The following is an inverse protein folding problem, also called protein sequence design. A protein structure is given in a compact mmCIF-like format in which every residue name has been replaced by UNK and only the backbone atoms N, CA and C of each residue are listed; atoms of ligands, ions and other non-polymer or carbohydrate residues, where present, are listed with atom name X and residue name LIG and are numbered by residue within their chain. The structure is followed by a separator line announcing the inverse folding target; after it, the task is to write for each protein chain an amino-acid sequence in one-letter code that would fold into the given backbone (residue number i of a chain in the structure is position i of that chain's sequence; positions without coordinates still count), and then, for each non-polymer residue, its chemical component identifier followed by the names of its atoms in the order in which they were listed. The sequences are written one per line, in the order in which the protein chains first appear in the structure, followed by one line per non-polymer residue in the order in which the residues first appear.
data_IF_465098201944
#
_entry.id   IF_465098201944
#
_cell.length_a   1.000
_cell.length_b   1.000
_cell.length_c   1.000
_cell.angle_alpha   90.00
_cell.angle_beta   90.00
_cell.angle_gamma   90.00
#
_symmetry.space_group_name_H-M   'P 1'
#
loop_
_entity.id
_entity.type
_entity.pdbx_description
1 polymer ?
#
# COMPACT_ATOMS: atom_id res chain seq x y z
N UNK A 1 -21.45 -20.67 -14.98
CA UNK A 1 -21.17 -22.00 -14.41
C UNK A 1 -20.35 -21.92 -13.18
N UNK A 2 -21.05 -22.65 -11.79
CA UNK A 2 -20.67 -22.71 -10.72
C UNK A 2 -19.41 -23.80 -10.59
N UNK A 3 -18.29 -23.60 -10.53
CA UNK A 3 -17.30 -24.52 -9.98
C UNK A 3 -17.32 -25.08 -8.93
N UNK A 4 -17.70 -26.47 -8.91
CA UNK A 4 -18.11 -27.12 -7.96
C UNK A 4 -17.00 -27.24 -6.79
N UNK A 5 -16.78 -26.16 -6.21
CA UNK A 5 -16.09 -26.67 -4.83
C UNK A 5 -16.07 -27.70 -4.13
N UNK A 6 -15.04 -28.30 -3.10
CA UNK A 6 -15.08 -29.13 -2.81
C UNK A 6 -15.74 -29.08 -1.21
N UNK A 7 -15.77 -30.08 -0.39
CA UNK A 7 -16.88 -29.89 0.54
C UNK A 7 -16.35 -29.49 2.08
N UNK A 8 -14.25 -29.55 1.92
CA UNK A 8 -13.50 -28.66 2.36
C UNK A 8 -13.35 -27.24 2.23
N UNK A 9 -13.85 -26.45 0.60
CA UNK A 9 -13.88 -25.00 0.82
C UNK A 9 -14.96 -24.55 0.44
N UNK A 10 -15.81 -25.83 1.15
CA UNK A 10 -17.16 -24.61 0.94
C UNK A 10 -17.04 -24.61 2.29
N UNK A 11 -16.52 -25.58 3.70
CA UNK A 11 -16.40 -25.37 5.29
C UNK A 11 -15.75 -24.24 5.38
N UNK A 12 -14.46 -23.77 4.72
CA UNK A 12 -13.74 -23.13 4.74
C UNK A 12 -14.47 -21.78 4.92
N UNK A 13 -15.20 -21.14 3.44
CA UNK A 13 -15.84 -20.12 3.20
C UNK A 13 -16.87 -19.87 4.52
N UNK A 14 -17.73 -20.90 4.56
CA UNK A 14 -18.72 -20.77 5.36
C UNK A 14 -18.31 -20.58 6.57
N UNK A 15 -17.15 -20.91 7.47
CA UNK A 15 -16.44 -20.39 8.76
C UNK A 15 -16.22 -18.74 8.47
N UNK A 16 -15.84 -18.34 7.21
CA UNK A 16 -14.99 -17.24 6.71
C UNK A 16 -16.51 -16.26 7.28
N UNK A 17 -17.47 -16.56 6.11
CA UNK A 17 -18.44 -15.65 6.34
C UNK A 17 -19.01 -15.76 8.06
N UNK A 18 -19.03 -16.78 8.75
CA UNK A 18 -20.10 -16.57 10.54
C UNK A 18 -18.73 -15.36 10.85
N UNK A 19 -16.87 -15.58 11.03
CA UNK A 19 -16.34 -15.05 11.26
C UNK A 19 -16.12 -13.35 10.81
N UNK A 20 -16.35 -13.36 9.70
CA UNK A 20 -16.64 -11.85 9.11
C UNK A 20 -18.21 -11.05 9.61
N UNK A 21 -19.13 -12.02 9.80
CA UNK A 21 -20.69 -11.41 10.64
C UNK A 21 -20.38 -11.30 11.96
N UNK A 22 -19.64 -11.75 12.86
CA UNK A 22 -19.28 -11.32 14.33
C UNK A 22 -18.20 -10.66 14.14
N UNK A 23 -17.50 -10.14 13.10
CA UNK A 23 -16.27 -8.73 13.21
C UNK A 23 -17.24 -7.74 12.96
N UNK A 24 -18.30 -7.95 11.93
CA UNK A 24 -18.38 -6.66 11.91
C UNK A 24 -19.55 -6.02 12.56
N UNK A 25 -20.50 -7.19 13.82
CA UNK A 25 -21.40 -6.94 14.54
C UNK A 25 -20.37 -6.55 15.75
N UNK A 26 -19.58 -6.85 16.26
CA UNK A 26 -18.58 -6.16 16.97
C UNK A 26 -18.02 -4.78 16.46
N UNK A 27 -17.25 -4.70 15.41
CA UNK A 27 -17.14 -3.31 14.56
C UNK A 27 -17.95 -2.29 14.92
N UNK A 28 -19.42 -2.80 14.78
CA UNK A 28 -20.59 -1.96 14.88
C UNK A 28 -20.73 -1.11 16.39
N UNK A 29 -20.99 -2.30 17.18
CA UNK A 29 -20.89 -2.17 18.83
C UNK A 29 -19.49 -0.78 19.07
N UNK A 30 -18.46 -1.38 18.87
CA UNK A 30 -17.64 -0.39 19.48
C UNK A 30 -17.95 1.11 18.44
N UNK A 31 -18.11 0.82 17.30
CA UNK A 31 -18.11 2.40 16.61
C UNK A 31 -19.22 3.01 17.15
N UNK A 32 -20.23 2.47 17.63
CA UNK A 32 -21.99 3.19 18.37
C UNK A 32 -20.77 3.56 19.60
N UNK A 33 -19.88 2.86 20.14
CA UNK A 33 -19.69 2.77 21.73
C UNK A 33 -18.63 4.24 21.47
N UNK A 34 -17.99 4.60 20.52
CA UNK A 34 -16.72 5.71 19.94
C UNK A 34 -17.67 6.88 19.39
N UNK A 35 -18.55 6.42 19.02
CA UNK A 35 -19.99 7.63 18.58
C UNK A 35 -20.53 8.87 19.80
N UNK A 36 -20.97 7.20 20.63
CA UNK A 36 -21.75 7.97 22.07
C UNK A 36 -20.32 8.53 22.67
N UNK A 37 -19.35 8.49 23.18
CA UNK A 37 -17.89 8.84 23.49
C UNK A 37 -18.17 10.26 22.97
N UNK A 38 -18.15 10.55 21.71
CA UNK A 38 -17.69 11.89 21.24
C UNK A 38 -18.90 12.74 21.25
N UNK A 39 -20.06 12.12 21.57
CA UNK A 39 -21.43 13.05 21.69
C UNK A 39 -21.06 13.56 23.20
N UNK A 40 -20.66 12.72 24.32
CA UNK A 40 -20.16 12.86 25.20
C UNK A 40 -19.24 14.31 25.69
N UNK A 41 -18.36 14.10 24.82
CA UNK A 41 -16.96 14.70 24.72
C UNK A 41 -17.46 16.39 24.37
N UNK A 42 -18.33 16.03 23.07
CA UNK A 42 -19.26 17.57 22.77
C UNK A 42 -19.91 18.16 23.70
N UNK A 43 -21.07 17.34 24.42
CA UNK A 43 -21.34 17.81 25.70
C UNK A 43 -20.46 18.34 26.53
N UNK A 44 -19.89 17.97 26.96
CA UNK A 44 -18.81 18.41 28.15
C UNK A 44 -18.19 19.77 27.60
N UNK A 45 -18.01 19.48 26.62
CA UNK A 45 -16.99 20.96 25.83
C UNK A 45 -18.46 22.03 25.93
N UNK A 46 -18.93 22.00 25.19
CA UNK A 46 -20.17 22.80 25.37
C UNK A 46 -20.65 23.62 27.15
N UNK A 47 -21.11 22.80 27.38
CA UNK A 47 -21.07 22.84 29.14
C UNK A 47 -19.67 23.77 29.79
N UNK A 48 -18.72 23.44 29.68
CA UNK A 48 -17.52 23.92 30.04
C UNK A 48 -17.45 25.87 29.30
N UNK A 49 -17.61 25.49 27.95
CA UNK A 49 -17.55 27.03 27.28
C UNK A 49 -18.53 27.80 28.07
N UNK A 50 -19.79 27.16 28.01
CA UNK A 50 -20.70 28.25 28.55
C UNK A 50 -20.80 28.89 30.14
N UNK A 51 -20.11 27.32 30.84
CA UNK A 51 -19.54 28.13 32.46
C UNK A 51 -18.61 29.26 32.36
N UNK A 52 -17.43 29.24 31.03
CA UNK A 52 -16.16 30.14 31.11
C UNK A 52 -17.43 31.36 30.34
N UNK A 53 -17.78 31.19 29.23
CA UNK A 53 -18.53 32.32 28.48
C UNK A 53 -19.36 33.51 30.19
N UNK A 54 -20.42 32.40 31.19
CA UNK A 54 -20.32 33.45 31.81
C UNK A 54 -19.31 33.84 32.77
N UNK A 55 -18.67 33.49 33.15
CA UNK A 55 -17.53 34.37 33.69
C UNK A 55 -16.94 35.32 33.46
N UNK A 56 -16.76 35.52 31.95
CA UNK A 56 -16.18 36.65 31.04
C UNK A 56 -17.36 37.85 31.33
N UNK A 57 -18.59 37.29 30.85
CA UNK A 57 -19.23 38.68 30.88
C UNK A 57 -19.43 39.17 32.57
N UNK A 58 -19.31 38.36 33.36
CA UNK A 58 -19.31 38.99 35.05
C UNK A 58 -18.29 40.23 34.67
N UNK A 59 -17.67 40.63 33.73
CA UNK A 59 -16.80 41.90 33.55
C UNK A 59 -15.84 41.64 34.97
N UNK A 60 -14.61 40.56 35.26
CA UNK A 60 -13.81 40.50 35.42
C UNK A 60 -12.50 40.74 34.82
N UNK A 61 -12.46 41.96 34.69
CA UNK A 61 -10.81 42.78 33.99
C UNK A 61 -9.82 42.08 35.09
N UNK A 62 -8.75 41.00 34.42
CA UNK A 62 -7.70 40.57 35.46
C UNK A 62 -6.91 41.62 35.75
N UNK A 63 -6.51 43.07 35.16
CA UNK A 63 -5.67 43.47 35.42
C UNK A 63 -5.54 44.55 36.83
N UNK A 64 -6.86 44.68 37.70
CA UNK A 64 -7.58 45.10 38.60
C UNK A 64 -7.48 44.66 40.41
N UNK A 65 -7.03 43.02 39.87
CA UNK A 65 -7.68 42.56 41.15
C UNK A 65 -6.40 42.13 41.88
N UNK A 66 -5.46 42.81 41.96
CA UNK A 66 -3.95 42.87 43.55
C UNK A 66 -5.11 42.79 44.51
N UNK A 67 -4.86 41.94 45.41
CA UNK A 67 -4.87 41.74 46.71
C UNK A 67 -5.89 42.07 47.90
N UNK A 68 -6.86 42.18 47.58
CA UNK A 68 -8.29 42.29 48.21
C UNK A 68 -8.87 40.66 48.53
N UNK A 69 -8.16 40.41 49.68
CA UNK A 69 -8.72 39.25 50.37
C UNK A 69 -10.28 39.18 50.30
N UNK A 70 -11.24 39.07 49.23
CA UNK A 70 -12.26 39.06 49.02
C UNK A 70 -13.05 37.63 49.96
N UNK A 71 -13.17 37.92 51.01
CA UNK A 71 -14.41 36.85 51.99
C UNK A 71 -15.50 37.24 51.91
N UNK A 72 -16.02 36.65 50.84
CA UNK A 72 -18.06 37.16 50.76
C UNK A 72 -17.95 35.92 49.48
N UNK A 73 -19.25 35.91 49.27
CA UNK A 73 -20.57 35.05 48.95
C UNK A 73 -20.13 34.96 47.22
N UNK A 74 -19.25 35.92 46.80
CA UNK A 74 -18.28 35.82 44.92
C UNK A 74 -17.16 34.83 45.37
N UNK A 75 -16.30 34.40 45.89
CA UNK A 75 -15.44 33.78 46.22
C UNK A 75 -15.72 32.41 46.38
N UNK A 76 -16.76 32.50 46.80
CA UNK A 76 -17.25 30.80 46.95
C UNK A 76 -18.40 30.36 45.94
N UNK A 77 -18.71 31.41 44.85
CA UNK A 77 -19.43 30.83 43.69
C UNK A 77 -18.18 30.58 42.48
N UNK A 78 -16.89 31.47 42.94
CA UNK A 78 -15.87 31.02 42.13
C UNK A 78 -15.00 29.81 42.52
N UNK A 79 -15.29 29.70 43.58
CA UNK A 79 -14.29 28.00 43.97
C UNK A 79 -15.31 26.82 43.51
N UNK A 80 -16.53 27.16 43.71
CA UNK A 80 -17.82 25.83 42.97
C UNK A 80 -17.65 26.04 41.54
N UNK A 81 -17.21 27.16 40.68
CA UNK A 81 -17.18 26.47 39.15
C UNK A 81 -15.88 26.43 38.96
N UNK A 82 -14.83 26.89 39.53
CA UNK A 82 -13.49 25.86 39.46
C UNK A 82 -13.47 24.86 39.65
N UNK A 83 -13.94 24.17 40.87
CA UNK A 83 -14.24 22.64 40.85
C UNK A 83 -14.87 22.23 39.89
N UNK A 84 -16.24 22.39 39.27
CA UNK A 84 -17.09 22.19 38.22
C UNK A 84 -16.36 22.05 36.68
N UNK A 85 -15.83 23.02 36.61
CA UNK A 85 -14.31 23.31 35.32
C UNK A 85 -13.50 21.87 35.52
N UNK A 86 -12.91 21.70 36.77
CA UNK A 86 -12.32 20.70 36.85
C UNK A 86 -12.41 19.27 37.09
N UNK A 87 -13.91 19.43 37.20
CA UNK A 87 -14.32 17.81 37.56
C UNK A 87 -15.07 17.62 35.90
N UNK A 88 -15.21 18.41 35.34
CA UNK A 88 -15.90 18.75 34.10
C UNK A 88 -14.38 17.96 32.84
N UNK A 89 -13.16 18.85 33.32
CA UNK A 89 -12.18 17.93 32.62
C UNK A 89 -11.50 16.49 32.69
N UNK A 90 -12.22 16.69 33.86
CA UNK A 90 -11.30 15.30 34.62
C UNK A 90 -12.16 14.11 33.64
N UNK A 91 -13.17 14.18 33.49
CA UNK A 91 -14.27 13.12 32.99
C UNK A 91 -13.94 13.35 31.21
N UNK A 92 -13.85 14.70 30.97
CA UNK A 92 -13.46 14.46 29.44
C UNK A 92 -11.88 13.63 29.40
N UNK A 93 -10.73 13.76 29.95
CA UNK A 93 -9.79 12.86 30.36
C UNK A 93 -9.66 11.56 29.81
N UNK A 94 -10.68 11.17 31.00
CA UNK A 94 -11.40 9.67 30.93
C UNK A 94 -11.83 9.79 29.90
N UNK A 95 -12.77 10.32 29.22
CA UNK A 95 -13.11 9.42 28.09
C UNK A 95 -12.98 9.64 26.15
N UNK A 96 -11.73 10.60 26.50
CA UNK A 96 -10.77 10.76 25.63
C UNK A 96 -9.62 9.19 25.80
N UNK A 97 -9.43 9.01 27.07
CA UNK A 97 -8.48 7.75 27.53
C UNK A 97 -9.13 6.27 27.01
N UNK A 98 -10.64 6.65 27.24
CA UNK A 98 -11.69 5.16 26.58
C UNK A 98 -11.56 5.43 25.26
N UNK A 99 -11.49 6.38 24.74
CA UNK A 99 -11.48 6.35 23.15
C UNK A 99 -10.69 5.93 22.71
N UNK A 100 -9.50 6.38 22.71
CA UNK A 100 -8.36 5.68 22.10
C UNK A 100 -7.75 4.24 22.65
N UNK A 101 -8.29 3.96 23.69
CA UNK A 101 -8.14 2.67 24.21
C UNK A 101 -9.14 1.32 22.99
N UNK A 102 -10.61 2.27 22.64
CA UNK A 102 -11.09 1.15 21.80
C UNK A 102 -10.91 1.22 20.35
N UNK A 103 -10.14 2.74 19.75
CA UNK A 103 -9.76 2.90 18.47
C UNK A 103 -8.63 2.36 18.83
N UNK A 104 -7.79 1.99 19.66
CA UNK A 104 -6.64 0.95 19.63
C UNK A 104 -6.70 -0.49 19.04
N UNK A 105 -7.78 -0.85 20.27
CA UNK A 105 -8.59 -2.47 20.06
C UNK A 105 -8.82 -2.64 18.51
N UNK A 106 -8.93 -2.11 17.70
CA UNK A 106 -9.41 -2.41 16.11
C UNK A 106 -8.68 -3.91 16.13
N UNK A 107 -9.61 -4.80 15.80
CA UNK A 107 -9.06 -5.97 15.17
C UNK A 107 -8.49 -6.26 14.41
N UNK A 108 -7.15 -6.88 14.05
CA UNK A 108 -6.22 -6.81 12.82
C UNK A 108 -6.70 -7.13 11.62
N UNK A 109 -6.71 -6.67 10.00
CA UNK A 109 -7.56 -6.84 9.23
C UNK A 109 -6.79 -8.52 9.17
N UNK A 110 -8.13 -8.78 8.82
CA UNK A 110 -8.13 -10.49 8.04
C UNK A 110 -8.80 -10.92 6.57
N UNK A 111 -8.04 -12.20 6.34
CA UNK A 111 -8.88 -12.49 4.74
C UNK A 111 -10.46 -12.69 5.24
N UNK A 112 -11.15 -12.12 4.47
CA UNK A 112 -12.61 -11.98 4.26
C UNK A 112 -13.39 -12.97 3.49
N UNK A 113 -14.42 -13.51 3.53
CA UNK A 113 -15.42 -14.38 2.73
C UNK A 113 -15.57 -13.69 1.49
N UNK A 114 -15.94 -12.49 1.79
CA UNK A 114 -16.44 -11.58 0.21
C UNK A 114 -15.06 -11.69 -0.69
N UNK A 115 -13.93 -11.61 -0.13
CA UNK A 115 -12.57 -11.72 -1.24
C UNK A 115 -12.70 -13.41 -1.40
N UNK A 116 -13.01 -14.23 -0.69
CA UNK A 116 -12.76 -15.67 -1.19
C UNK A 116 -13.80 -15.76 -2.09
N UNK A 117 -14.87 -15.53 -1.83
CA UNK A 117 -16.39 -15.85 -2.83
C UNK A 117 -15.27 -14.87 -3.84
N UNK A 118 -14.82 -14.15 -4.57
CA UNK A 118 -14.73 -13.26 -5.61
C UNK A 118 -13.53 -13.97 -6.35
N UNK A 119 -12.50 -14.39 -5.70
CA UNK A 119 -11.56 -15.20 -6.23
C UNK A 119 -12.30 -16.70 -6.90
N UNK A 120 -13.08 -17.37 -5.99
CA UNK A 120 -13.74 -18.47 -6.98
C UNK A 120 -14.80 -18.30 -7.78
N UNK A 121 -15.29 -17.14 -7.97
CA UNK A 121 -16.78 -16.72 -8.93
C UNK A 121 -15.44 -16.02 -10.16
N UNK A 122 -13.94 -15.50 -9.95
CA UNK A 122 -13.39 -15.48 -11.08
C UNK A 122 -12.66 -16.40 -11.68
N UNK A 123 -12.44 -17.69 -10.63
CA UNK A 123 -11.02 -18.93 -11.19
C UNK A 123 -11.86 -19.80 -11.99
N UNK A 124 -13.68 -19.97 -12.08
CA UNK A 124 -14.24 -20.92 -12.45
C UNK A 124 -14.00 -22.39 -12.58
N UNK A 125 -13.91 -22.81 -13.31
CA UNK A 125 -13.88 -24.21 -13.98
C UNK A 125 -11.86 -24.39 -13.80
N UNK A 126 -11.10 -23.23 -14.41
CA UNK A 126 -10.21 -23.07 -14.29
C UNK A 126 -9.23 -23.39 -13.30
N UNK A 127 -9.79 -23.46 -11.68
CA UNK A 127 -8.48 -23.96 -10.30
C UNK A 127 -8.84 -25.40 -10.21
N UNK A 128 -8.23 -26.25 -9.75
CA UNK A 128 -7.50 -27.38 -9.11
C UNK A 128 -7.64 -28.01 -7.84
N UNK A 129 -8.01 -28.65 -7.26
CA UNK A 129 -7.77 -29.12 -5.56
C UNK A 129 -6.41 -29.49 -5.73
N UNK A 130 -5.57 -28.69 -5.11
CA UNK A 130 -4.57 -30.08 -4.16
C UNK A 130 -4.17 -30.37 -2.89
N UNK A 131 -3.34 -31.16 -2.85
CA UNK A 131 -3.10 -31.87 -1.54
C UNK A 131 -2.69 -30.52 -0.62
N UNK A 132 -3.36 -30.64 0.81
CA UNK A 132 -2.67 -29.52 1.40
C UNK A 132 -1.27 -30.21 2.30
N UNK A 133 -0.36 -29.26 1.91
CA UNK A 133 0.88 -29.40 2.76
C UNK A 133 1.11 -30.04 4.12
N UNK A 134 2.21 -31.19 4.74
CA UNK A 134 2.51 -31.31 5.66
C UNK A 134 3.23 -30.05 6.44
N UNK A 135 2.83 -30.22 7.46
CA UNK A 135 3.42 -29.12 8.15
C UNK A 135 4.47 -29.59 8.87
N UNK A 136 5.70 -29.30 9.45
CA UNK A 136 6.96 -29.83 9.91
C UNK A 136 7.30 -28.65 10.72
N UNK A 137 7.55 -29.28 12.16
CA UNK A 137 7.81 -28.17 12.90
C UNK A 137 9.54 -28.09 12.96
N UNK A 138 9.58 -26.76 13.47
CA UNK A 138 11.54 -27.29 13.21
C UNK A 138 11.69 -27.37 14.95
N UNK A 139 13.10 -27.43 15.29
CA UNK A 139 13.94 -27.44 16.57
C UNK A 139 13.56 -26.53 17.31
N UNK A 140 13.08 -27.09 18.27
CA UNK A 140 12.44 -25.92 19.61
C UNK A 140 10.95 -25.50 19.22
N UNK A 141 10.37 -25.57 18.33
CA UNK A 141 8.74 -25.52 18.29
C UNK A 141 7.80 -26.53 19.25
N UNK A 142 7.31 -26.25 20.18
CA UNK A 142 6.16 -27.38 20.84
C UNK A 142 5.20 -27.72 19.77
N UNK A 143 4.28 -26.82 19.01
CA UNK A 143 3.10 -26.72 18.59
C UNK A 143 3.36 -26.07 17.65
N UNK A 144 2.11 -25.48 16.87
CA UNK A 144 1.72 -25.38 15.89
C UNK A 144 1.94 -23.97 15.92
N UNK A 145 1.01 -23.54 16.95
CA UNK A 145 1.28 -21.79 17.56
C UNK A 145 2.76 -21.48 17.32
N UNK A 146 3.52 -22.23 18.16
CA UNK A 146 4.53 -21.36 17.66
C UNK A 146 5.61 -21.53 16.72
N UNK A 147 5.17 -22.27 15.56
CA UNK A 147 5.39 -22.50 14.10
C UNK A 147 4.99 -21.14 13.49
N UNK A 148 3.74 -20.72 13.80
CA UNK A 148 2.99 -19.81 12.91
C UNK A 148 3.86 -18.31 12.75
N UNK A 149 4.39 -17.73 13.71
CA UNK A 149 4.92 -16.63 13.66
C UNK A 149 6.02 -17.17 12.45
N UNK A 150 6.87 -18.01 12.39
CA UNK A 150 8.12 -18.58 11.25
C UNK A 150 7.74 -19.16 10.16
N UNK A 151 6.02 -19.36 10.04
CA UNK A 151 5.48 -19.77 8.50
C UNK A 151 5.31 -18.73 7.87
N UNK A 152 4.51 -17.50 8.51
CA UNK A 152 4.26 -16.00 8.71
C UNK A 152 5.67 -14.88 7.70
N UNK A 153 6.94 -15.25 8.85
CA UNK A 153 7.87 -14.29 8.35
C UNK A 153 8.41 -15.14 6.92
N UNK A 154 8.81 -16.77 7.07
CA UNK A 154 9.13 -16.86 5.40
C UNK A 154 8.36 -16.44 4.27
N UNK A 155 7.02 -16.03 4.45
CA UNK A 155 5.86 -15.29 3.35
C UNK A 155 6.38 -14.08 3.43
N UNK A 156 6.92 -13.53 4.70
CA UNK A 156 7.44 -11.83 4.39
C UNK A 156 8.75 -11.64 3.45
N UNK A 157 9.36 -12.57 4.08
CA UNK A 157 10.98 -12.48 3.78
C UNK A 157 10.52 -12.74 1.94
N UNK A 158 9.83 -13.65 1.43
CA UNK A 158 10.12 -14.42 0.21
C UNK A 158 9.01 -12.73 -0.72
N UNK A 159 8.21 -12.07 0.01
CA UNK A 159 7.49 -11.13 -0.37
C UNK A 159 8.40 -9.88 -0.83
N UNK A 160 9.58 -9.93 0.35
CA UNK A 160 10.04 -8.89 0.16
C UNK A 160 11.59 -8.95 -0.97
N UNK A 161 11.98 -10.18 -0.85
CA UNK A 161 12.92 -10.90 -2.08
C UNK A 161 12.10 -10.54 -3.37
N UNK A 162 10.81 -11.01 -3.56
CA UNK A 162 10.67 -10.66 -4.94
C UNK A 162 10.23 -8.89 -5.29
N UNK A 163 10.56 -8.29 -4.39
CA UNK A 163 10.13 -6.45 -4.10
C UNK A 163 11.50 -6.26 -5.04
N UNK A 164 12.49 -7.12 -4.09
CA UNK A 164 14.02 -6.76 -5.24
C UNK A 164 13.89 -7.11 -6.18
N UNK A 165 14.06 -8.07 -6.64
CA UNK A 165 13.82 -8.67 -7.97
C UNK A 165 12.85 -7.86 -9.06
N UNK A 166 11.73 -7.25 -8.58
CA UNK A 166 11.27 -6.26 -9.34
C UNK A 166 12.03 -5.31 -9.65
N UNK A 167 12.68 -4.69 -8.55
CA UNK A 167 13.80 -2.92 -8.62
C UNK A 167 14.85 -3.28 -9.09
N UNK A 168 15.14 -4.83 -9.20
CA UNK A 168 16.39 -5.03 -10.02
C UNK A 168 17.20 -4.26 -10.92
N UNK A 169 18.06 -3.83 -10.86
CA UNK A 169 18.83 -2.71 -12.03
C UNK A 169 18.90 -3.32 -13.17
N UNK A 170 18.83 -2.55 -14.48
CA UNK A 170 18.88 -3.29 -15.70
C UNK A 170 21.09 -3.94 -16.10
N UNK A 171 21.39 -4.12 -16.46
CA UNK A 171 22.85 -4.63 -17.24
C UNK A 171 23.23 -3.39 -18.17
N UNK A 172 24.29 -2.95 -17.63
CA UNK A 172 24.69 -2.01 -18.51
C UNK A 172 24.99 -2.38 -20.13
N UNK A 173 24.99 -3.54 -20.59
CA UNK A 173 24.87 -3.52 -21.79
C UNK A 173 23.45 -3.62 -22.36
N UNK A 174 22.00 -4.01 -21.88
CA UNK A 174 21.10 -3.50 -21.49
C UNK A 174 20.30 -2.37 -22.28
N UNK A 175 21.15 -1.39 -20.97
CA UNK A 175 21.37 0.07 -20.91
C UNK A 175 21.91 0.79 -22.58
N UNK A 176 22.97 0.12 -22.47
CA UNK A 176 23.84 0.99 -24.14
C UNK A 176 23.16 0.98 -25.21
N UNK A 177 22.42 -0.52 -25.31
CA UNK A 177 21.59 -0.97 -26.24
C UNK A 177 20.63 -0.04 -26.54
N UNK A 178 19.72 0.04 -25.18
CA UNK A 178 18.59 1.17 -25.41
C UNK A 178 18.93 1.99 -25.72
N UNK A 179 20.24 2.76 -25.04
CA UNK A 179 20.79 4.31 -25.44
C UNK A 179 20.93 4.39 -27.14
N UNK A 180 21.84 3.28 -27.81
CA UNK A 180 21.89 3.03 -28.85
C UNK A 180 21.12 3.18 -30.19
N UNK A 181 19.85 2.98 -29.93
CA UNK A 181 18.46 2.72 -30.06
C UNK A 181 18.06 3.94 -30.25
N UNK A 182 17.98 4.54 -28.98
CA UNK A 182 17.45 6.19 -28.69
C UNK A 182 17.97 7.00 -29.93
N UNK A 183 19.65 6.75 -29.32
CA UNK A 183 20.37 7.78 -30.46
C UNK A 183 20.07 7.90 -32.03
N UNK A 184 19.98 6.66 -32.26
CA UNK A 184 20.06 6.52 -33.85
C UNK A 184 18.28 6.78 -34.19
N UNK A 185 17.81 6.44 -33.40
CA UNK A 185 16.45 7.24 -33.98
C UNK A 185 16.51 8.70 -34.02
N UNK A 186 17.18 9.12 -32.83
CA UNK A 186 17.31 10.80 -32.87
C UNK A 186 18.01 11.35 -34.18
N UNK A 187 18.92 10.01 -34.47
CA UNK A 187 20.09 10.82 -35.40
C UNK A 187 19.29 10.63 -36.43
N UNK A 188 18.28 9.86 -37.02
CA UNK A 188 17.77 9.67 -37.96
C UNK A 188 16.63 10.60 -38.46
N UNK A 189 15.86 10.83 -37.74
CA UNK A 189 15.34 12.52 -37.38
C UNK A 189 15.64 13.70 -37.55
N UNK A 190 17.17 13.63 -37.85
CA UNK A 190 17.96 14.55 -37.93
C UNK A 190 18.71 15.12 -39.24
N UNK A 191 18.28 14.12 -40.05
CA UNK A 191 19.23 14.53 -41.35
C UNK A 191 18.63 14.95 -42.56
N UNK A 192 19.44 16.33 -42.46
CA UNK A 192 18.84 17.33 -44.07
C UNK A 192 18.19 16.37 -45.24
N UNK A 193 17.57 16.85 -45.46
CA UNK A 193 17.40 16.12 -46.98
C UNK A 193 17.50 17.65 -47.85
N UNK A 194 18.54 16.70 -48.75
CA UNK A 194 19.06 17.42 -50.24
C UNK A 194 18.97 17.07 -51.33
N UNK A 195 17.54 16.35 -51.70
CA UNK A 195 17.13 15.74 -52.32
C UNK A 195 16.69 17.16 -53.70
N UNK A 196 15.67 17.99 -52.66
CA UNK A 196 15.31 19.44 -53.42
C UNK A 196 16.64 19.98 -54.19
N UNK A 197 17.35 20.37 -53.48
CA UNK A 197 19.07 20.80 -54.32
C UNK A 197 19.37 20.36 -55.39
N UNK A 198 19.43 19.39 -56.19
CA UNK A 198 19.11 18.88 -57.15
C UNK A 198 18.15 19.10 -58.35
N UNK A 199 17.33 19.85 -58.25
CA UNK A 199 16.24 20.60 -58.64
C UNK A 199 16.28 22.23 -58.29
N UNK A 200 17.18 22.34 -57.94
CA UNK A 200 17.55 23.89 -57.68
C UNK A 200 16.69 24.30 -56.26
N UNK A 201 16.03 23.48 -55.82
CA UNK A 201 15.54 23.85 -54.28
C UNK A 201 16.38 24.05 -53.57
N UNK A 202 15.66 24.44 -51.57
CA UNK A 202 16.47 24.00 -50.79
C UNK A 202 16.64 23.05 -50.20
N UNK A 203 17.55 23.53 -48.97
CA UNK A 203 17.72 22.14 -48.09
C UNK A 203 16.83 21.80 -46.97
N UNK A 204 15.80 20.77 -47.11
CA UNK A 204 15.13 20.72 -46.04
C UNK A 204 15.47 20.29 -44.50
N UNK A 205 15.64 20.93 -44.06
CA UNK A 205 15.95 20.86 -42.75
C UNK A 205 15.19 20.15 -41.20
N UNK A 206 15.64 19.26 -40.83
CA UNK A 206 14.96 18.49 -39.74
C UNK A 206 13.95 19.51 -38.78
N UNK A 207 12.87 19.80 -38.77
CA UNK A 207 12.47 20.50 -38.26
C UNK A 207 11.11 19.90 -37.05
N UNK A 208 10.59 20.57 -35.96
CA UNK A 208 9.94 20.08 -34.51
C UNK A 208 8.50 19.70 -35.39
N UNK A 209 7.60 18.91 -34.70
CA UNK A 209 6.15 18.79 -34.99
C UNK A 209 5.50 19.79 -34.58
N UNK A 210 4.65 20.10 -35.56
CA UNK A 210 3.70 21.01 -34.72
C UNK A 210 3.17 20.91 -33.55
N UNK A 211 3.09 22.28 -32.66
CA UNK A 211 2.53 22.43 -31.37
C UNK A 211 0.85 22.22 -31.69
N UNK A 212 -0.07 21.35 -31.35
CA UNK A 212 -1.44 21.08 -31.26
C UNK A 212 -2.03 22.50 -30.01
N UNK A 213 -2.81 23.10 -31.13
CA UNK A 213 -3.56 24.26 -30.49
C UNK A 213 -2.94 25.65 -30.87
N UNK A 214 -1.99 25.72 -31.22
CA UNK A 214 -1.61 27.13 -31.38
C UNK A 214 -2.20 27.33 -33.14
N UNK A 215 -2.53 28.57 -33.40
CA UNK A 215 -2.50 28.42 -35.38
C UNK A 215 -1.64 28.55 -36.00
N UNK A 216 -0.76 28.14 -35.90
CA UNK A 216 1.25 28.58 -36.33
C UNK A 216 1.02 27.48 -37.43
N UNK A 217 0.76 27.56 -38.63
CA UNK A 217 1.50 26.96 -39.78
C UNK A 217 2.40 27.66 -40.00
N UNK A 218 2.69 28.87 -39.56
CA UNK A 218 3.75 29.49 -40.02
C UNK A 218 5.16 29.48 -38.86
N UNK A 219 6.18 28.68 -39.34
CA UNK A 219 7.46 28.57 -38.86
C UNK A 219 7.82 27.80 -38.40
N UNK A 220 7.56 25.73 -38.61
CA UNK A 220 8.35 25.07 -37.48
C UNK A 220 9.72 25.62 -37.04
N UNK A 221 10.51 25.56 -36.15
CA UNK A 221 11.76 25.40 -36.02
C UNK A 221 12.41 24.47 -36.69
N UNK A 222 13.54 24.65 -36.95
CA UNK A 222 14.71 23.40 -36.96
C UNK A 222 15.12 22.83 -35.67
N UNK A 223 14.68 21.29 -35.83
CA UNK A 223 15.21 20.67 -34.90
C UNK A 223 16.79 20.50 -34.61
N UNK A 224 17.46 21.33 -33.96
CA UNK A 224 18.92 21.78 -34.00
C UNK A 224 19.16 20.50 -32.99
N UNK A 225 18.33 19.75 -31.94
CA UNK A 225 19.00 18.98 -31.13
C UNK A 225 19.21 17.24 -31.83
N UNK A 226 17.99 17.21 -33.08
CA UNK A 226 18.53 16.00 -33.88
C UNK A 226 19.14 16.26 -34.62
N UNK A 227 19.60 17.34 -35.20
CA UNK A 227 20.60 17.75 -36.77
C UNK A 227 21.98 17.46 -35.56
N UNK A 228 22.05 17.98 -33.95
CA UNK A 228 23.54 17.80 -33.63
C UNK A 228 23.94 16.52 -33.63
N UNK A 229 23.22 15.06 -32.89
CA UNK A 229 23.38 14.09 -32.55
C UNK A 229 23.16 13.50 -33.57
N UNK A 230 22.73 13.52 -35.13
CA UNK A 230 22.63 13.36 -36.75
C UNK A 230 24.53 13.73 -36.97
N UNK A 231 24.79 15.24 -36.58
CA UNK A 231 26.31 15.30 -37.03
C UNK A 231 27.52 14.97 -35.93
N UNK A 232 26.80 14.51 -34.58
CA UNK A 232 27.62 13.50 -33.49
C UNK A 232 27.52 12.48 -33.16
N UNK A 233 26.67 11.55 -33.89
CA UNK A 233 26.36 10.35 -33.52
C UNK A 233 27.17 9.54 -32.53
N UNK A 234 28.26 9.29 -33.32
CA UNK A 234 29.70 8.31 -32.65
C UNK A 234 29.95 8.90 -31.44
N UNK A 235 29.99 9.81 -31.61
CA UNK A 235 30.88 10.64 -30.20
C UNK A 235 30.06 10.75 -29.39
N UNK A 236 28.58 11.21 -29.27
CA UNK A 236 27.50 10.64 -28.11
C UNK A 236 27.34 9.47 -27.94
N UNK A 237 27.65 8.91 -28.61
CA UNK A 237 27.41 6.89 -28.52
C UNK A 237 28.52 6.53 -27.39
N UNK A 238 29.94 7.40 -27.76
CA UNK A 238 31.23 6.89 -27.17
C UNK A 238 31.27 7.46 -25.68
N UNK A 239 30.71 9.32 -25.22
CA UNK A 239 30.49 9.67 -24.56
C UNK A 239 29.52 9.18 -23.26
N UNK A 240 28.26 8.60 -23.86
CA UNK A 240 27.11 7.90 -23.10
C UNK A 240 27.30 6.76 -22.53
N UNK A 241 28.43 5.17 -23.61
CA UNK A 241 28.84 4.50 -22.99
C UNK A 241 29.78 4.77 -21.89
N UNK A 242 30.92 5.71 -21.85
CA UNK A 242 31.44 5.76 -20.57
C UNK A 242 31.03 6.05 -19.32
N UNK A 243 29.90 7.27 -19.99
CA UNK A 243 28.88 7.47 -18.12
C UNK A 243 27.83 6.36 -17.80
N UNK A 244 27.69 5.70 -18.93
CA UNK A 244 27.12 4.26 -18.20
C UNK A 244 27.54 3.17 -17.78
N UNK A 245 29.09 3.47 -18.11
CA UNK A 245 29.94 2.43 -17.09
C UNK A 245 30.67 2.85 -16.18
N UNK A 246 30.56 3.94 -16.05
CA UNK A 246 30.62 5.05 -14.30
C UNK A 246 29.45 4.39 -13.61
N UNK A 247 28.63 4.85 -14.01
CA UNK A 247 26.91 4.56 -12.78
C UNK A 247 26.90 3.61 -12.95
N UNK A 248 26.74 1.89 -13.73
CA UNK A 248 27.01 0.47 -13.51
C UNK A 248 27.28 0.24 -12.10
N UNK A 249 28.18 1.13 -11.85
CA UNK A 249 28.92 0.29 -10.46
C UNK A 249 27.97 0.78 -8.90
N UNK A 250 27.63 1.76 -9.55
CA UNK A 250 26.16 2.12 -8.60
C UNK A 250 24.97 1.38 -7.80
N UNK A 251 25.03 0.32 -9.23
CA UNK A 251 23.86 -0.74 -9.17
C UNK A 251 23.96 -2.22 -9.01
N UNK A 252 24.39 -2.71 -7.88
CA UNK A 252 24.56 -3.91 -7.61
C UNK A 252 23.43 -5.24 -8.22
N UNK A 253 23.57 -6.13 -8.04
CA UNK A 253 22.67 -7.00 -8.95
C UNK A 253 21.60 -7.10 -10.06
N UNK A 254 22.43 -6.48 -11.16
CA UNK A 254 21.41 -6.03 -12.19
C UNK A 254 20.91 -7.18 -12.79
N UNK A 255 19.63 -7.34 -13.24
CA UNK A 255 18.89 -8.73 -13.76
C UNK A 255 18.60 -8.12 -15.34
N UNK A 256 18.45 -8.73 -16.35
CA UNK A 256 18.33 -8.36 -17.91
C UNK A 256 16.55 -8.90 -17.08
N UNK A 257 15.79 -8.42 -18.44
CA UNK A 257 14.43 -8.57 -18.36
C UNK A 257 13.66 -10.08 -18.20
N UNK A 258 14.82 -11.00 -19.06
CA UNK A 258 14.18 -12.35 -19.00
C UNK A 258 14.63 -12.70 -17.71
N UNK A 259 16.00 -12.76 -16.90
CA UNK A 259 16.35 -13.12 -15.88
C UNK A 259 15.55 -12.59 -14.58
N UNK A 260 14.99 -11.65 -14.80
CA UNK A 260 13.86 -10.82 -14.30
C UNK A 260 13.06 -11.89 -14.05
N UNK A 261 12.16 -11.83 -15.39
CA UNK A 261 10.76 -12.27 -15.63
C UNK A 261 11.01 -13.94 -14.71
N UNK A 262 12.19 -14.51 -15.15
CA UNK A 262 12.33 -16.57 -14.80
C UNK A 262 12.30 -16.10 -13.09
N UNK A 263 12.76 -15.31 -12.74
CA UNK A 263 13.08 -15.19 -11.07
C UNK A 263 12.09 -15.11 -10.45
N UNK A 264 11.44 -13.81 -10.90
CA UNK A 264 10.21 -13.49 -10.39
C UNK A 264 9.30 -14.66 -10.45
N UNK A 265 8.88 -15.60 -11.54
CA UNK A 265 8.01 -16.92 -11.66
C UNK A 265 8.53 -18.00 -10.32
N UNK A 266 9.62 -17.89 -10.06
CA UNK A 266 9.83 -18.71 -9.34
C UNK A 266 10.10 -18.20 -7.70
N UNK A 267 10.29 -17.13 -8.06
CA UNK A 267 9.89 -16.84 -6.77
C UNK A 267 8.04 -16.54 -6.04
N UNK A 268 7.27 -16.63 -6.72
CA UNK A 268 6.06 -16.13 -7.13
C UNK A 268 5.45 -17.69 -6.88
N UNK A 269 5.99 -18.89 -7.60
CA UNK A 269 5.85 -20.23 -7.01
C UNK A 269 6.16 -20.52 -5.31
N UNK A 270 6.99 -19.76 -5.10
CA UNK A 270 8.10 -20.20 -3.82
C UNK A 270 6.79 -19.44 -2.67
N UNK A 271 6.32 -18.35 -3.05
CA UNK A 271 5.44 -17.91 -2.22
C UNK A 271 3.70 -18.46 -2.21
N UNK A 272 3.54 -18.90 -3.56
CA UNK A 272 2.43 -19.68 -2.90
C UNK A 272 2.80 -20.94 -2.22
N UNK A 273 3.72 -21.97 -2.57
CA UNK A 273 4.00 -23.04 -2.17
C UNK A 273 4.10 -22.29 -0.15
N UNK A 274 4.80 -21.58 0.39
CA UNK A 274 4.54 -20.98 1.39
C UNK A 274 3.24 -20.46 1.98
N UNK A 275 3.01 -19.79 1.12
CA UNK A 275 1.30 -19.36 1.75
C UNK A 275 0.38 -20.52 1.60
N UNK A 276 0.20 -21.55 1.28
CA UNK A 276 -0.20 -23.10 1.39
C UNK A 276 0.40 -23.74 2.66
N UNK A 277 1.37 -23.39 3.12
CA UNK A 277 1.80 -24.10 4.64
C UNK A 277 1.22 -23.33 5.54
N UNK A 278 1.44 -22.00 5.10
CA UNK A 278 0.71 -20.97 6.35
C UNK A 278 -0.79 -21.36 6.29
N UNK A 279 -1.37 -20.96 5.24
CA UNK A 279 -2.71 -22.03 5.45
C UNK A 279 -3.45 -23.12 6.19
N UNK A 280 -2.31 -24.40 5.60
CA UNK A 280 -2.59 -25.51 6.45
C UNK A 280 -2.53 -25.47 7.84
N UNK A 281 -1.80 -24.63 8.53
CA UNK A 281 -1.39 -24.58 9.88
C UNK A 281 -2.25 -23.34 10.43
N UNK A 282 -2.60 -22.53 9.81
CA UNK A 282 -4.22 -21.80 10.56
C UNK A 282 -5.56 -22.75 10.64
N UNK A 283 -5.50 -23.59 9.51
CA UNK A 283 -6.50 -24.45 9.21
C UNK A 283 -6.48 -25.39 10.36
N UNK A 284 -5.25 -26.04 10.83
CA UNK A 284 -5.03 -26.89 11.96
C UNK A 284 -5.21 -26.23 12.96
N UNK A 285 -4.58 -25.58 13.47
CA UNK A 285 -4.98 -24.29 14.46
C UNK A 285 -6.26 -24.37 14.63
N UNK A 286 -7.28 -23.64 13.82
CA UNK A 286 -8.87 -23.48 13.86
C UNK A 286 -9.09 -24.89 14.53
N UNK A 287 -8.62 -26.41 13.69
CA UNK A 287 -9.76 -27.50 13.67
C UNK A 287 -9.40 -27.72 15.28
N UNK A 288 -8.03 -27.47 16.23
CA UNK A 288 -7.64 -27.43 17.12
C UNK A 288 -8.70 -26.48 18.44
N UNK A 289 -9.32 -25.47 17.46
CA UNK A 289 -10.46 -24.64 18.81
C UNK A 289 -9.57 -23.34 19.28
N UNK A 290 -7.93 -22.98 18.03
CA UNK A 290 -8.16 -21.90 18.50
C UNK A 290 -8.28 -20.78 17.57
N UNK A 291 -8.38 -19.36 18.24
CA UNK A 291 -8.59 -18.06 17.40
C UNK A 291 -7.67 -17.26 17.61
N UNK A 292 -7.24 -18.61 15.53
CA UNK A 292 -6.30 -17.58 14.85
C UNK A 292 -6.83 -17.31 13.35
N UNK A 293 -6.74 -16.23 12.49
CA UNK A 293 -6.97 -16.29 11.58
C UNK A 293 -6.23 -16.27 10.50
N UNK A 294 -6.48 -15.93 9.11
CA UNK A 294 -5.72 -16.15 8.00
C UNK A 294 -4.99 -14.42 7.68
N UNK A 295 -4.41 -14.23 7.22
CA UNK A 295 -3.60 -12.87 7.06
C UNK A 295 -5.04 -12.02 6.13
N UNK A 296 -4.77 -10.69 5.63
CA UNK A 296 -5.68 -10.34 4.63
C UNK A 296 -4.92 -9.97 3.16
N UNK A 297 -3.79 -10.68 3.05
CA UNK A 297 -2.98 -10.68 2.40
C UNK A 297 -2.57 -11.84 1.59
N UNK A 298 -3.00 -13.08 2.02
CA UNK A 298 -2.82 -14.68 1.93
C UNK A 298 -3.68 -14.66 0.32
N UNK A 299 -3.03 -15.84 -0.68
CA UNK A 299 -3.29 -16.17 -1.71
C UNK A 299 -4.66 -16.59 -1.09
N UNK A 300 -5.90 -16.49 -1.45
CA UNK A 300 -7.11 -16.89 -1.48
C UNK A 300 -7.23 -18.66 -1.43
N UNK A 301 -6.60 -19.21 -3.13
CA UNK A 301 -6.32 -19.96 -3.28
C UNK A 301 -5.34 -21.25 -2.63
N UNK A 302 -4.60 -20.75 -1.83
CA UNK A 302 -3.60 -21.53 -0.74
C UNK A 302 -4.44 -21.69 0.45
N UNK A 303 -5.53 -20.80 0.96
CA UNK A 303 -6.79 -21.02 1.98
C UNK A 303 -7.65 -21.88 1.25
N UNK A 304 -8.20 -22.36 0.77
CA UNK A 304 -9.09 -23.12 -0.44
C UNK A 304 -8.11 -24.48 -0.57
N UNK A 305 -6.90 -24.59 -0.80
CA UNK A 305 -5.87 -25.58 -0.72
C UNK A 305 -6.10 -26.44 -2.59
N UNK A 306 -6.63 -24.90 -3.62
CA UNK A 306 -6.47 -25.07 -4.89
C UNK A 306 -5.04 -24.17 -5.50
N UNK A 307 -4.76 -24.84 -6.78
CA UNK A 307 -4.26 -23.65 -7.67
C UNK A 307 -4.57 -23.28 -8.90
N UNK A 308 -4.86 -22.75 -9.52
CA UNK A 308 -5.08 -21.84 -10.71
C UNK A 308 -4.34 -22.80 -11.73
N UNK A 309 -4.51 -23.68 -12.25
CA UNK A 309 -3.73 -24.66 -13.09
C UNK A 309 -4.02 -23.72 -14.56
N UNK A 310 -2.33 -23.28 -14.94
CA UNK A 310 -2.13 -22.72 -15.86
C UNK A 310 -1.77 -24.03 -16.89
N UNK A 311 -2.54 -25.29 -17.22
CA UNK A 311 -2.24 -25.88 -18.27
C UNK A 311 -2.69 -25.46 -19.60
N UNK A 312 -1.92 -24.44 -20.11
CA UNK A 312 -2.03 -24.40 -21.91
C UNK A 312 -1.33 -25.72 -22.46
#
# INVERSE_FOLDING_TARGET
MTATLSPRALSIISRHKVQDSERIAEARIRTGRIRDIREQERDILRRTAQSKALKDFEGENPENSETVKVHGPRASARNQQRAFIAEEQRKLDLLCAERSRLEADAPPPVLTATRLMQVVDRGGDAIAEIATPELVLAKGERNLIDALPRFRENVSNLKARRREIEKAPLPAAHVKKTMRNQVARIASQGVPQVGAMFHGGEIGWPRLPPVAGVGSHLHQPIDASALAVFLHRDLLIERLDEIIDVNAAAFPNPMSPRERQTALDKIDAEIDAAERVEAACVEALVAEGHRVFHRPDISVLAVISYSADISF
#
